data_IF_260073580426
#
_entry.id   IF_260073580426
#
_cell.length_a   1.000
_cell.length_b   1.000
_cell.length_c   1.000
_cell.angle_alpha   90.00
_cell.angle_beta   90.00
_cell.angle_gamma   90.00
#
_symmetry.space_group_name_H-M   'P 1'
#
loop_
_entity.id
_entity.type
_entity.pdbx_description
1 polymer ?
#
# COMPACT_ATOMS: atom_id res chain seq x y z
N UNK A 1 28.61 -15.79 -7.04
CA UNK A 1 26.82 -15.67 -7.47
C UNK A 1 26.66 -14.59 -7.77
N UNK A 2 25.50 -14.02 -8.62
CA UNK A 2 25.10 -12.72 -8.68
C UNK A 2 24.06 -13.00 -7.49
N UNK A 3 24.56 -11.17 -7.29
CA UNK A 3 23.98 -10.55 -5.66
C UNK A 3 22.30 -10.43 -5.80
N UNK A 4 21.96 -10.47 -7.12
CA UNK A 4 20.44 -10.42 -7.38
C UNK A 4 19.68 -11.61 -7.58
N UNK A 5 20.61 -12.86 -7.71
CA UNK A 5 19.77 -13.73 -7.39
C UNK A 5 19.31 -14.39 -6.35
N UNK A 6 20.89 -14.36 -5.73
CA UNK A 6 21.46 -14.66 -3.66
C UNK A 6 19.55 -14.19 -3.63
N UNK A 7 19.96 -12.89 -3.71
CA UNK A 7 18.44 -11.88 -3.11
C UNK A 7 17.36 -12.63 -3.37
N UNK A 8 16.93 -12.60 -4.42
CA UNK A 8 15.42 -13.02 -5.12
C UNK A 8 15.32 -14.14 -4.37
N UNK A 9 16.07 -15.50 -4.26
CA UNK A 9 16.03 -16.52 -3.32
C UNK A 9 15.23 -16.34 -2.05
N UNK A 10 16.38 -15.55 -1.55
CA UNK A 10 15.81 -15.02 0.42
C UNK A 10 14.51 -14.42 0.26
N UNK A 11 14.35 -13.73 -0.80
CA UNK A 11 12.55 -13.11 -0.69
C UNK A 11 11.48 -14.14 -1.18
N UNK A 12 12.00 -14.84 -1.98
CA UNK A 12 11.18 -16.00 -2.43
C UNK A 12 10.83 -17.13 -1.15
N UNK A 13 11.73 -17.39 -0.67
CA UNK A 13 11.58 -18.08 0.69
C UNK A 13 11.04 -17.57 2.35
N UNK A 14 10.65 -16.26 1.76
CA UNK A 14 10.85 -15.57 3.30
C UNK A 14 11.65 -15.07 4.32
N UNK A 15 12.87 -15.67 3.89
CA UNK A 15 14.54 -15.53 4.66
C UNK A 15 14.82 -14.05 4.90
N UNK A 16 14.06 -13.35 5.23
CA UNK A 16 14.33 -11.78 5.87
C UNK A 16 15.65 -11.63 6.26
N UNK A 17 15.83 -12.53 7.35
CA UNK A 17 17.28 -12.49 7.81
C UNK A 17 18.17 -13.01 7.39
N UNK A 18 18.47 -14.11 6.18
CA UNK A 18 19.80 -13.93 5.53
C UNK A 18 19.36 -13.00 4.46
N UNK A 19 18.72 -12.48 3.74
CA UNK A 19 18.11 -11.51 3.45
C UNK A 19 19.17 -9.86 3.56
N UNK A 20 19.02 -9.45 5.03
CA UNK A 20 19.93 -8.64 5.46
C UNK A 20 21.28 -8.46 5.44
N UNK A 21 21.48 -10.38 6.12
CA UNK A 21 23.32 -10.60 6.40
C UNK A 21 23.93 -10.79 4.70
N UNK A 22 22.87 -11.17 3.83
CA UNK A 22 23.55 -11.32 2.29
C UNK A 22 24.05 -9.89 2.48
N UNK A 23 23.09 -8.75 2.72
CA UNK A 23 23.04 -7.28 1.53
C UNK A 23 23.92 -6.66 2.36
N UNK A 24 24.01 -6.52 3.58
CA UNK A 24 25.27 -6.20 4.56
C UNK A 24 26.75 -6.71 4.04
N UNK A 25 26.69 -8.08 4.03
CA UNK A 25 28.17 -8.17 3.44
C UNK A 25 28.42 -8.07 1.96
N UNK A 26 27.35 -7.73 1.44
CA UNK A 26 27.59 -7.04 -0.10
C UNK A 26 28.05 -5.89 -0.02
N UNK A 27 27.39 -4.76 0.89
CA UNK A 27 27.73 -4.05 1.41
C UNK A 27 29.20 -3.62 1.69
N UNK A 28 29.60 -4.47 2.52
CA UNK A 28 31.33 -4.39 3.12
C UNK A 28 32.23 -4.68 2.09
N UNK A 29 31.75 -5.96 1.20
CA UNK A 29 32.50 -6.63 0.45
C UNK A 29 33.24 -5.95 -0.94
N UNK A 30 31.98 -4.93 -1.33
CA UNK A 30 32.08 -4.36 -2.87
C UNK A 30 32.28 -2.96 -2.99
N UNK A 31 32.99 -1.92 -3.90
CA UNK A 31 32.63 -0.93 -3.90
C UNK A 31 31.05 -0.80 -5.09
N UNK A 32 30.12 -0.35 -4.16
CA UNK A 32 28.71 0.02 -4.67
C UNK A 32 28.53 1.10 -5.28
N UNK A 33 27.66 0.79 -6.29
CA UNK A 33 27.19 2.34 -7.14
C UNK A 33 26.37 3.08 -5.93
N UNK A 34 26.33 4.44 -6.68
CA UNK A 34 24.63 5.13 -5.96
C UNK A 34 23.43 4.18 -5.77
N UNK A 35 23.14 3.88 -6.80
CA UNK A 35 21.68 3.04 -7.06
C UNK A 35 22.05 1.45 -5.70
N UNK A 36 23.14 1.21 -6.59
CA UNK A 36 23.34 -0.39 -5.83
C UNK A 36 23.01 -0.02 -4.26
N UNK A 37 23.83 1.04 -3.61
CA UNK A 37 23.74 1.16 -2.11
C UNK A 37 22.27 1.92 -1.88
N UNK A 38 21.80 2.58 -2.26
CA UNK A 38 20.14 2.84 -2.19
C UNK A 38 19.64 1.85 -2.27
N UNK A 39 19.56 0.62 -3.21
CA UNK A 39 18.77 -0.47 -3.10
C UNK A 39 19.11 -1.66 -2.08
N UNK A 40 20.63 -1.50 -1.76
CA UNK A 40 20.68 -2.10 -0.01
C UNK A 40 19.88 -1.73 0.64
N UNK A 41 19.97 -0.36 1.19
CA UNK A 41 19.59 0.17 2.29
C UNK A 41 18.33 -0.15 2.33
N UNK A 42 17.10 -0.07 1.14
CA UNK A 42 15.75 0.12 1.62
C UNK A 42 15.53 -1.34 1.67
N UNK A 43 16.29 -2.51 0.89
CA UNK A 43 15.73 -3.92 1.34
C UNK A 43 16.11 -3.98 3.15
N UNK A 44 17.12 -3.67 3.61
CA UNK A 44 18.15 -3.87 4.98
C UNK A 44 16.63 -3.16 5.88
N UNK A 45 16.08 -2.07 5.49
CA UNK A 45 14.78 -1.73 5.99
C UNK A 45 13.77 -2.31 5.78
N UNK A 46 13.48 -2.89 4.76
CA UNK A 46 12.16 -3.97 4.01
C UNK A 46 12.18 -4.92 5.07
N UNK A 47 13.83 -5.33 5.04
CA UNK A 47 13.73 -7.18 6.03
C UNK A 47 13.56 -6.57 7.52
N UNK A 48 13.88 -5.42 7.46
CA UNK A 48 14.07 -5.03 9.72
C UNK A 48 12.15 -4.72 9.34
N UNK A 49 11.51 -4.38 8.95
CA UNK A 49 10.30 -4.07 8.69
C UNK A 49 9.65 -5.23 8.87
N UNK A 50 9.79 -6.49 7.96
CA UNK A 50 8.42 -7.46 7.91
C UNK A 50 9.18 -8.33 9.03
N UNK A 51 10.35 -8.29 9.77
CA UNK A 51 10.43 -8.63 11.18
C UNK A 51 10.33 -8.10 12.29
N UNK A 52 9.58 -6.74 12.07
CA UNK A 52 8.68 -5.96 12.90
C UNK A 52 9.78 -5.61 14.13
N UNK A 53 11.05 -5.36 13.49
CA UNK A 53 12.45 -4.72 14.57
C UNK A 53 12.29 -3.44 14.13
N UNK A 54 11.96 -2.51 15.32
CA UNK A 54 12.03 -0.89 14.55
C UNK A 54 13.01 -0.33 15.20
N UNK A 55 13.79 -0.86 15.98
CA UNK A 55 15.05 -0.36 16.28
C UNK A 55 16.20 -0.34 15.42
N UNK A 56 16.74 -1.54 14.89
CA UNK A 56 17.43 -1.66 13.89
C UNK A 56 16.88 -0.84 12.24
N UNK A 57 15.56 -1.07 11.99
CA UNK A 57 15.07 -0.41 10.91
C UNK A 57 15.34 1.01 11.10
N UNK A 58 15.45 1.69 12.38
CA UNK A 58 15.25 3.15 12.25
C UNK A 58 16.82 3.63 12.72
N UNK A 59 17.78 2.91 12.69
CA UNK A 59 19.08 2.99 12.50
C UNK A 59 19.32 2.58 10.85
N UNK A 60 19.28 2.04 10.63
CA UNK A 60 19.50 1.92 9.00
C UNK A 60 18.64 2.67 8.02
N UNK A 61 17.33 3.31 8.47
CA UNK A 61 16.54 4.02 7.81
C UNK A 61 17.44 5.45 7.69
N UNK A 62 17.56 5.93 8.95
CA UNK A 62 18.35 7.18 9.62
C UNK A 62 19.51 7.22 8.64
N UNK A 63 20.66 5.91 8.59
CA UNK A 63 21.81 5.99 7.96
C UNK A 63 21.40 6.20 6.17
N UNK A 64 20.31 5.61 6.09
CA UNK A 64 19.76 5.72 4.67
C UNK A 64 19.52 7.49 4.28
N UNK A 65 18.70 7.48 4.96
CA UNK A 65 18.00 9.81 4.87
C UNK A 65 19.69 10.16 4.80
N UNK A 66 20.47 10.35 5.81
CA UNK A 66 21.70 10.92 5.75
C UNK A 66 22.76 10.49 4.40
N UNK A 67 22.56 9.63 4.33
CA UNK A 67 23.64 9.32 2.92
C UNK A 67 23.02 9.88 1.92
N UNK A 68 21.23 9.69 1.97
CA UNK A 68 21.05 10.29 0.99
C UNK A 68 21.01 11.78 -0.13
N UNK A 69 21.21 12.25 0.96
CA UNK A 69 21.00 13.92 0.96
C UNK A 69 22.42 14.18 0.66
N UNK A 70 23.17 13.37 0.45
CA UNK A 70 24.94 13.24 0.75
C UNK A 70 24.84 13.01 -1.10
N UNK A 71 24.63 11.88 -1.52
CA UNK A 71 24.51 11.51 -2.78
C UNK A 71 23.53 10.91 -3.73
N UNK A 72 22.26 10.96 -3.25
CA UNK A 72 21.25 10.55 -4.11
C UNK A 72 21.18 12.01 -4.94
N UNK A 73 21.25 11.66 -6.14
CA UNK A 73 19.83 12.92 -7.23
C UNK A 73 19.50 13.56 -5.94
N UNK A 74 18.93 14.92 -6.54
CA UNK A 74 17.64 15.05 -5.85
C UNK A 74 15.92 14.88 -6.28
N UNK A 75 16.38 14.40 -7.31
CA UNK A 75 14.87 13.45 -8.21
C UNK A 75 14.69 12.09 -7.40
N UNK A 76 15.52 11.73 -6.23
CA UNK A 76 16.07 10.11 -6.20
C UNK A 76 15.08 10.22 -4.87
N UNK A 77 15.05 11.30 -3.84
CA UNK A 77 14.84 11.85 -2.29
C UNK A 77 13.35 11.03 -1.87
N UNK A 78 12.49 10.86 -2.65
CA UNK A 78 11.48 9.80 -2.51
C UNK A 78 11.84 8.59 -2.00
N UNK A 79 12.08 8.28 -2.89
CA UNK A 79 13.27 6.88 -2.10
C UNK A 79 13.25 6.33 -0.83
N UNK A 80 13.70 7.24 -0.56
CA UNK A 80 13.69 6.90 1.11
C UNK A 80 12.45 6.63 2.00
N UNK A 81 11.43 7.14 1.27
CA UNK A 81 9.92 7.12 2.00
C UNK A 81 8.83 6.90 0.86
N UNK A 82 9.16 5.67 0.77
CA UNK A 82 8.14 4.58 -0.24
C UNK A 82 7.91 3.78 0.11
N UNK A 83 7.50 3.75 1.08
CA UNK A 83 7.27 1.97 1.48
C UNK A 83 6.39 2.33 3.04
N UNK A 84 5.04 1.90 2.77
CA UNK A 84 4.19 1.93 4.05
C UNK A 84 4.65 0.44 5.34
N UNK A 85 5.34 -0.39 4.91
CA UNK A 85 5.63 -1.21 5.97
C UNK A 85 6.68 -0.73 6.78
N UNK A 86 7.78 0.06 5.97
CA UNK A 86 9.04 0.60 6.74
C UNK A 86 8.29 1.65 7.64
N UNK A 87 7.43 2.50 7.23
CA UNK A 87 6.73 3.23 7.73
C UNK A 87 6.13 2.72 9.53
N UNK A 88 4.92 1.96 8.98
CA UNK A 88 3.94 0.81 10.04
C UNK A 88 5.00 0.17 11.19
N UNK A 89 6.09 0.09 10.58
CA UNK A 89 6.99 -0.69 11.48
C UNK A 89 7.95 0.15 12.62
N UNK A 90 8.32 1.37 11.84
CA UNK A 90 8.92 2.38 12.47
C UNK A 90 8.15 2.91 14.11
N UNK A 91 6.65 3.31 13.49
CA UNK A 91 5.80 3.06 14.58
C UNK A 91 5.42 2.71 15.73
N UNK A 92 6.53 0.93 15.81
CA UNK A 92 5.97 0.50 16.68
C UNK A 92 7.18 0.49 17.45
N UNK A 93 8.38 1.30 17.30
CA UNK A 93 9.05 1.98 18.29
C UNK A 93 9.11 3.28 18.26
N UNK A 94 8.16 3.91 18.30
CA UNK A 94 7.65 5.64 18.39
C UNK A 94 8.83 6.52 17.26
N UNK A 95 9.48 5.62 16.33
CA UNK A 95 9.86 6.53 15.15
C UNK A 95 9.64 6.96 13.79
N UNK A 96 8.19 7.06 14.10
CA UNK A 96 7.41 7.45 13.04
C UNK A 96 7.58 8.75 12.63
N UNK A 97 7.44 10.10 13.40
CA UNK A 97 7.47 11.15 13.19
C UNK A 97 9.19 11.46 12.56
N UNK A 98 9.72 10.74 13.05
CA UNK A 98 11.44 10.77 12.05
C UNK A 98 11.50 10.99 10.73
N UNK A 99 10.00 9.64 10.23
CA UNK A 99 10.00 9.06 8.90
C UNK A 99 9.16 10.29 7.69
N UNK A 100 8.23 11.20 8.89
CA UNK A 100 7.53 12.53 8.55
C UNK A 100 8.75 13.55 8.26
N UNK A 101 9.43 13.55 8.95
CA UNK A 101 10.75 14.76 8.38
C UNK A 101 11.24 14.63 7.29
N UNK A 102 12.01 12.97 7.27
CA UNK A 102 12.26 12.65 6.18
C UNK A 102 11.69 12.59 4.55
N UNK A 103 10.18 12.74 4.74
CA UNK A 103 9.17 12.78 3.65
C UNK A 103 9.01 14.27 3.57
N UNK A 104 8.88 15.00 4.23
CA UNK A 104 8.53 16.78 4.05
C UNK A 104 10.12 17.18 3.48
N UNK A 105 10.97 16.59 3.86
CA UNK A 105 12.44 17.03 3.50
C UNK A 105 12.23 16.41 1.91
N UNK A 106 12.02 15.27 1.81
CA UNK A 106 11.68 14.74 0.05
C UNK A 106 11.09 15.73 -0.56
N UNK A 107 10.09 16.57 -0.30
CA UNK A 107 9.30 17.08 -0.74
C UNK A 107 9.28 18.35 -0.73
N UNK A 108 10.15 19.13 -0.41
CA UNK A 108 10.76 20.26 -0.34
C UNK A 108 12.18 20.55 -1.43
N UNK A 109 12.46 19.51 -1.39
CA UNK A 109 13.91 19.22 -1.90
C UNK A 109 14.14 18.65 -3.16
N UNK A 110 13.07 17.63 -3.84
CA UNK A 110 13.01 16.88 -5.04
C UNK A 110 12.24 17.28 -5.44
N UNK A 111 13.11 17.76 -7.10
CA UNK A 111 12.05 18.57 -8.38
C UNK A 111 11.19 17.71 -8.46
N UNK A 112 9.68 18.35 -9.47
CA UNK A 112 8.54 17.54 -9.50
C UNK A 112 8.84 17.21 -11.19
N UNK A 113 9.49 15.99 -11.29
CA UNK A 113 9.91 15.42 -12.52
C UNK A 113 8.89 14.17 -13.17
N UNK A 114 8.86 13.85 -14.71
CA UNK A 114 8.18 12.78 -15.11
C UNK A 114 9.09 11.25 -14.75
N UNK A 115 10.28 11.22 -14.64
CA UNK A 115 10.93 10.53 -14.06
C UNK A 115 11.04 10.04 -12.62
N UNK A 116 10.65 10.35 -11.51
CA UNK A 116 10.21 10.57 -10.09
C UNK A 116 8.99 10.11 -10.00
N UNK A 117 7.93 10.90 -10.52
CA UNK A 117 6.23 10.47 -10.84
C UNK A 117 5.62 9.35 -9.89
N UNK A 118 6.34 8.40 -10.28
CA UNK A 118 5.98 7.00 -9.53
C UNK A 118 6.66 7.11 -8.05
N UNK A 119 7.71 7.23 -7.81
CA UNK A 119 8.26 7.22 -6.33
C UNK A 119 7.79 8.16 -5.22
N UNK A 120 7.17 8.98 -6.07
CA UNK A 120 6.72 10.25 -5.49
C UNK A 120 4.99 9.73 -5.00
N UNK A 121 4.33 9.35 -5.96
CA UNK A 121 2.92 8.81 -5.80
C UNK A 121 3.24 7.59 -4.74
N UNK A 122 3.86 6.85 -4.17
CA UNK A 122 3.86 5.75 -4.10
C UNK A 122 4.23 6.04 -2.09
N UNK A 123 5.38 7.14 -2.30
CA UNK A 123 5.74 8.30 -1.10
C UNK A 123 4.62 8.57 -0.51
N UNK A 124 3.44 9.33 -1.14
CA UNK A 124 2.45 10.25 -0.50
C UNK A 124 1.60 9.40 -0.11
N UNK A 125 1.52 7.73 -0.95
CA UNK A 125 0.50 6.51 -0.69
C UNK A 125 0.90 5.97 0.91
N UNK A 126 1.83 5.84 1.06
CA UNK A 126 2.88 4.99 1.86
C UNK A 126 2.14 6.11 3.46
N UNK A 127 2.51 6.97 3.07
CA UNK A 127 2.48 8.43 4.23
C UNK A 127 0.52 8.53 4.89
N UNK A 128 -0.61 8.43 3.61
CA UNK A 128 -1.43 8.36 3.82
C UNK A 128 -1.86 7.24 4.46
N UNK A 129 -1.17 5.88 4.15
CA UNK A 129 -1.99 4.78 4.26
C UNK A 129 -1.91 4.34 5.90
N UNK A 130 -0.43 4.93 5.99
CA UNK A 130 -0.10 4.80 7.42
C UNK A 130 -0.47 5.70 8.74
N UNK A 131 -1.28 7.05 8.17
CA UNK A 131 -2.21 7.98 9.01
C UNK A 131 -3.20 7.38 9.23
N UNK A 132 -3.72 6.65 8.08
CA UNK A 132 -4.94 5.83 8.40
C UNK A 132 -4.89 4.63 9.42
N UNK A 133 -3.75 3.65 9.39
CA UNK A 133 -3.91 2.72 10.11
C UNK A 133 -3.62 3.13 11.93
N UNK A 134 -2.98 4.32 11.47
CA UNK A 134 -2.55 4.49 12.83
C UNK A 134 -3.93 5.78 13.46
N UNK A 135 -5.00 5.73 13.00
CA UNK A 135 -5.98 6.58 13.41
C UNK A 135 -5.46 7.90 13.31
N UNK A 136 -4.61 8.50 12.68
CA UNK A 136 -4.45 9.89 12.69
C UNK A 136 -4.81 10.88 11.58
N UNK A 137 -6.24 10.55 11.49
CA UNK A 137 -7.01 10.69 9.92
C UNK A 137 -6.68 12.45 9.84
N UNK A 138 -6.73 13.38 10.80
CA UNK A 138 -6.35 14.60 10.74
C UNK A 138 -5.08 14.99 9.80
N UNK A 139 -4.02 14.18 10.03
CA UNK A 139 -2.84 14.33 9.49
C UNK A 139 -2.59 13.69 8.22
N UNK A 140 -3.65 13.61 7.40
CA UNK A 140 -3.85 13.17 6.38
C UNK A 140 -4.05 13.97 4.98
N UNK A 141 -4.59 15.10 5.21
CA UNK A 141 -4.71 16.77 4.51
C UNK A 141 -3.35 16.52 3.61
N UNK A 142 -1.81 17.02 4.25
CA UNK A 142 -1.08 17.32 3.12
C UNK A 142 -0.80 16.62 1.98
N UNK A 143 -0.26 14.67 2.55
CA UNK A 143 -0.43 13.56 1.48
C UNK A 143 -1.33 13.40 0.77
N UNK A 144 -2.57 14.03 0.83
CA UNK A 144 -3.46 13.91 0.04
C UNK A 144 -3.72 15.16 -0.78
N UNK A 145 -3.43 16.12 -0.55
CA UNK A 145 -3.13 17.27 -1.57
C UNK A 145 -2.12 17.19 -1.99
N UNK A 146 -1.26 16.66 -1.69
CA UNK A 146 0.35 16.17 -2.85
C UNK A 146 -0.13 15.17 -3.62
N UNK A 147 -1.29 14.10 -3.07
CA UNK A 147 -1.76 12.92 -4.52
C UNK A 147 -2.36 13.53 -5.42
N UNK A 148 -3.34 14.55 -4.88
CA UNK A 148 -4.25 15.24 -6.03
C UNK A 148 -3.58 16.16 -7.24
N UNK A 149 -2.23 16.94 -6.32
CA UNK A 149 -1.46 17.42 -7.17
C UNK A 149 -0.93 16.97 -8.26
N UNK A 150 -0.43 15.77 -7.95
CA UNK A 150 0.18 14.72 -9.19
C UNK A 150 0.07 14.23 -9.74
N UNK A 151 -1.80 13.83 -9.58
CA UNK A 151 -2.67 13.29 -10.51
C UNK A 151 -3.18 14.05 -11.23
N UNK A 152 -2.63 16.01 -11.20
CA UNK A 152 -2.97 16.75 -12.22
C UNK A 152 -1.85 16.88 -12.86
N UNK A 153 -0.72 16.83 -12.87
CA UNK A 153 0.70 16.86 -13.36
C UNK A 153 -0.12 16.78 -15.09
N UNK A 154 -0.26 15.08 -14.85
CA UNK A 154 -0.65 14.25 -16.30
C UNK A 154 -1.29 13.27 -16.40
N UNK A 155 -2.49 13.67 -16.84
CA UNK A 155 -3.99 13.20 -17.05
C UNK A 155 -3.51 11.62 -18.38
N UNK A 156 -2.52 11.61 -18.58
CA UNK A 156 -1.74 10.50 -19.75
C UNK A 156 -0.77 10.00 -19.42
N UNK A 157 -0.63 10.03 -17.85
CA UNK A 157 0.29 9.02 -16.90
C UNK A 157 -0.06 7.72 -17.28
N UNK A 158 0.53 6.73 -17.21
CA UNK A 158 0.50 5.34 -17.55
C UNK A 158 0.13 4.74 -15.93
N UNK A 159 0.28 5.02 -15.19
CA UNK A 159 -0.71 4.85 -14.21
C UNK A 159 -2.12 5.59 -13.34
N UNK A 160 -2.33 6.49 -14.09
CA UNK A 160 -3.36 7.46 -13.59
C UNK A 160 -4.85 6.80 -13.09
N UNK A 161 -4.91 5.74 -13.85
CA UNK A 161 -6.04 5.37 -13.39
C UNK A 161 -5.90 4.06 -11.31
N UNK A 162 -4.81 3.80 -11.75
CA UNK A 162 -4.25 3.10 -10.23
C UNK A 162 -4.05 4.18 -9.30
N UNK A 163 -3.83 5.54 -9.80
CA UNK A 163 -3.57 6.33 -8.79
C UNK A 163 -4.65 7.24 -8.34
N UNK A 164 -5.39 7.26 -9.10
CA UNK A 164 -7.38 7.70 -9.07
C UNK A 164 -7.95 7.32 -8.01
N UNK A 165 -8.40 5.31 -8.23
CA UNK A 165 -8.43 4.60 -7.52
C UNK A 165 -7.83 4.81 -5.88
N UNK A 166 -6.81 4.89 -5.67
CA UNK A 166 -6.09 4.99 -4.70
C UNK A 166 -6.12 5.93 -3.85
N UNK A 167 -5.97 7.17 -4.92
CA UNK A 167 -6.14 8.43 -3.78
C UNK A 167 -8.12 8.94 -3.40
N UNK A 168 -8.83 8.29 -4.17
CA UNK A 168 -10.40 8.69 -3.74
C UNK A 168 -10.72 7.57 -2.78
N UNK A 169 -9.95 6.15 -3.03
CA UNK A 169 -9.82 5.53 -1.19
C UNK A 169 -9.11 6.30 0.13
N UNK A 170 -8.38 6.84 -0.42
CA UNK A 170 -7.60 7.68 0.90
C UNK A 170 -8.33 8.80 1.44
N UNK A 171 -8.88 9.16 0.19
CA UNK A 171 -10.13 10.59 0.71
C UNK A 171 -11.22 9.83 1.33
N UNK A 172 -11.84 9.37 0.56
CA UNK A 172 -12.86 8.25 1.04
C UNK A 172 -12.72 8.02 2.88
N UNK A 173 -11.72 7.59 3.07
CA UNK A 173 -11.37 7.21 4.44
C UNK A 173 -11.34 8.06 4.86
N UNK A 174 -10.52 9.39 4.67
CA UNK A 174 -10.10 10.74 5.33
C UNK A 174 -11.38 11.83 5.65
N UNK A 175 -12.04 11.64 4.54
CA UNK A 175 -13.81 12.73 4.55
C UNK A 175 -14.96 11.81 5.90
N UNK A 176 -14.64 9.94 5.96
CA UNK A 176 -15.50 9.70 6.67
C UNK A 176 -15.33 10.04 8.48
N UNK A 177 -14.35 10.55 8.55
CA UNK A 177 -13.38 10.61 10.14
C UNK A 177 -13.59 12.40 10.12
N UNK A 178 -13.75 13.24 9.21
CA UNK A 178 -13.98 14.78 9.47
C UNK A 178 -15.12 14.75 10.01
N UNK A 179 -15.28 16.38 9.81
CA UNK A 179 -16.90 17.28 9.86
C UNK A 179 -17.84 16.50 8.98
N UNK A 180 -18.72 16.82 10.22
CA UNK A 180 -20.43 16.54 9.26
C UNK A 180 -20.66 17.09 7.41
N UNK A 181 -20.20 18.42 7.43
CA UNK A 181 -20.53 18.60 6.08
C UNK A 181 -19.45 18.22 5.15
N UNK A 182 -18.31 17.27 5.59
CA UNK A 182 -17.23 16.99 4.90
C UNK A 182 -17.81 15.32 4.64
N UNK A 183 -18.84 14.99 5.70
CA UNK A 183 -19.50 13.37 4.79
C UNK A 183 -20.38 13.64 3.94
N UNK A 184 -21.37 15.01 3.26
CA UNK A 184 -21.72 15.03 2.22
C UNK A 184 -21.10 14.95 1.05
N UNK A 185 -19.46 15.47 0.98
CA UNK A 185 -18.89 15.47 0.21
C UNK A 185 -18.19 13.75 -0.08
N UNK A 186 -18.09 12.70 0.89
CA UNK A 186 -18.06 11.85 0.81
C UNK A 186 -19.08 10.49 0.13
N UNK A 187 -19.69 10.98 -0.17
CA UNK A 187 -21.39 10.21 -0.91
C UNK A 187 -20.87 10.95 -2.30
N UNK A 188 -20.69 12.14 -2.59
CA UNK A 188 -20.49 12.34 -3.94
C UNK A 188 -18.68 11.97 -4.70
N UNK A 189 -18.26 11.86 -3.82
CA UNK A 189 -16.96 11.41 -3.97
C UNK A 189 -17.04 9.55 -4.26
N UNK A 190 -18.25 9.12 -3.82
CA UNK A 190 -18.45 7.84 -3.75
C UNK A 190 -19.11 7.57 -4.96
N UNK A 191 -19.91 8.12 -5.61
CA UNK A 191 -20.71 7.92 -6.79
C UNK A 191 -19.48 8.15 -7.75
N UNK A 192 -18.63 9.30 -7.82
CA UNK A 192 -17.60 9.21 -8.55
C UNK A 192 -16.72 7.81 -8.79
N UNK A 193 -16.54 7.68 -7.74
CA UNK A 193 -15.45 7.01 -7.48
C UNK A 193 -16.11 5.35 -8.42
N UNK A 194 -17.12 5.30 -8.20
CA UNK A 194 -17.71 3.88 -8.34
C UNK A 194 -17.81 3.65 -9.82
N UNK A 195 -18.85 5.23 -9.98
CA UNK A 195 -18.63 5.44 -11.91
C UNK A 195 -17.56 5.19 -12.36
N UNK A 196 -15.89 5.83 -11.87
CA UNK A 196 -15.31 5.68 -12.33
C UNK A 196 -14.76 3.84 -12.49
N UNK A 197 -14.98 2.75 -11.51
CA UNK A 197 -14.60 1.68 -11.39
C UNK A 197 -15.29 0.83 -12.84
N UNK A 198 -16.95 1.39 -12.81
CA UNK A 198 -17.75 1.12 -13.50
C UNK A 198 -17.39 1.12 -15.08
N UNK A 199 -15.91 2.39 -15.53
CA UNK A 199 -16.18 2.49 -16.72
C UNK A 199 -14.76 2.21 -17.09
N UNK A 200 -13.74 1.20 -16.13
CA UNK A 200 -12.65 0.82 -16.61
C UNK A 200 -12.64 -0.14 -17.48
N UNK A 201 -12.14 0.23 -18.62
CA UNK A 201 -11.62 -0.42 -19.85
C UNK A 201 -10.21 -1.71 -20.06
N UNK A 202 -10.63 -2.64 -19.12
CA UNK A 202 -10.00 -4.25 -18.93
C UNK A 202 -9.03 -4.26 -20.39
N UNK A 203 -9.55 -4.37 -21.45
CA UNK A 203 -8.79 -4.19 -22.75
C UNK A 203 -7.36 -3.90 -23.07
N UNK A 204 -7.48 -2.39 -21.95
CA UNK A 204 -6.43 -1.25 -22.12
C UNK A 204 -5.45 -1.62 -21.13
N UNK A 205 -5.57 -2.65 -20.30
CA UNK A 205 -5.11 -2.80 -19.17
C UNK A 205 -3.32 -3.57 -19.63
N UNK A 206 -2.29 -3.37 -19.46
CA UNK A 206 -0.94 -4.47 -20.10
C UNK A 206 -0.75 -5.88 -19.04
N UNK A 207 -0.13 -6.70 -19.74
CA UNK A 207 0.48 -7.70 -19.02
C UNK A 207 1.23 -7.35 -18.15
N UNK A 208 1.41 -7.93 -17.00
CA UNK A 208 2.96 -7.60 -15.99
C UNK A 208 3.49 -8.30 -16.75
N UNK A 209 4.85 -6.61 -16.59
CA UNK A 209 6.13 -7.07 -17.14
C UNK A 209 6.80 -6.13 -16.29
N UNK A 210 7.60 -6.89 -15.02
CA UNK A 210 8.40 -6.63 -14.07
C UNK A 210 9.28 -7.10 -14.10
N UNK A 211 10.63 -6.57 -14.96
CA UNK A 211 11.75 -7.44 -14.82
C UNK A 211 12.86 -6.81 -13.54
N UNK A 212 12.54 -5.95 -12.59
CA UNK A 212 13.21 -4.69 -12.31
C UNK A 212 13.02 -5.61 -10.87
N UNK A 213 14.31 -5.19 -9.86
CA UNK A 213 14.72 -6.45 -8.83
C UNK A 213 14.01 -4.96 -7.74
N UNK A 214 13.25 -5.50 -6.79
CA UNK A 214 12.42 -5.10 -5.68
C UNK A 214 12.81 -4.35 -4.98
N UNK A 215 12.89 -2.96 -5.01
CA UNK A 215 13.05 -1.72 -4.29
C UNK A 215 13.94 -0.75 -4.77
N UNK A 216 14.55 -1.39 -6.31
CA UNK A 216 15.29 -0.37 -7.06
C UNK A 216 14.75 0.59 -7.23
N UNK A 217 15.78 1.75 -7.76
CA UNK A 217 14.96 3.22 -8.20
C UNK A 217 13.66 2.84 -9.30
N UNK A 218 14.33 1.91 -10.15
CA UNK A 218 13.38 1.59 -11.40
C UNK A 218 11.93 0.74 -11.34
N UNK A 219 12.10 0.13 -9.90
CA UNK A 219 10.83 -0.87 -9.66
C UNK A 219 10.04 0.37 -8.91
N UNK A 220 10.17 1.40 -8.32
CA UNK A 220 9.44 1.89 -7.57
C UNK A 220 8.68 3.07 -8.59
N UNK A 221 9.27 3.03 -9.91
CA UNK A 221 8.99 4.18 -10.71
C UNK A 221 8.40 3.32 -12.02
N UNK A 222 8.76 1.98 -11.81
CA UNK A 222 7.32 1.34 -13.13
C UNK A 222 5.56 1.21 -12.90
N UNK A 223 5.62 1.41 -14.88
CA UNK A 223 4.28 1.57 -14.30
C UNK A 223 3.08 0.70 -13.61
N UNK A 224 2.17 0.93 -12.73
CA UNK A 224 0.89 0.33 -12.57
C UNK A 224 -0.35 0.46 -13.11
N UNK A 225 0.00 -0.82 -14.09
CA UNK A 225 -1.07 -0.51 -15.02
C UNK A 225 -1.23 -2.01 -15.63
N UNK A 226 -1.15 -2.86 -15.62
CA UNK A 226 -1.56 -3.74 -15.57
C UNK A 226 -2.81 -4.22 -14.56
N UNK A 227 -3.43 -5.66 -15.26
CA UNK A 227 -5.04 -6.31 -14.20
C UNK A 227 -4.82 -6.33 -13.10
N UNK A 228 -3.60 -6.68 -12.66
CA UNK A 228 -3.04 -7.02 -10.90
C UNK A 228 -2.67 -6.10 -10.91
N UNK A 229 -2.12 -4.75 -11.00
CA UNK A 229 -2.30 -3.71 -10.06
C UNK A 229 -3.16 -3.12 -10.29
N UNK A 230 -4.56 -2.71 -11.12
CA UNK A 230 -5.85 -2.39 -10.60
C UNK A 230 -6.36 -3.41 -9.86
N UNK A 231 -6.48 -4.73 -10.17
CA UNK A 231 -7.13 -5.21 -8.74
C UNK A 231 -6.95 -5.10 -7.40
N UNK A 232 -5.61 -4.90 -7.35
CA UNK A 232 -5.18 -4.81 -6.30
C UNK A 232 -5.37 -3.42 -5.93
N UNK A 233 -5.69 -2.44 -6.42
CA UNK A 233 -5.94 -1.19 -6.16
C UNK A 233 -7.86 -1.14 -5.55
N UNK A 234 -8.33 -1.87 -6.74
CA UNK A 234 -9.95 -2.28 -6.24
C UNK A 234 -10.38 -2.98 -5.22
N UNK A 235 -9.29 -3.88 -4.63
CA UNK A 235 -9.46 -5.15 -3.31
C UNK A 235 -9.39 -3.92 -2.33
N UNK A 236 -8.41 -3.05 -2.22
CA UNK A 236 -7.61 -2.01 -0.98
C UNK A 236 -8.86 -1.01 -1.49
N UNK A 237 -9.76 -0.48 -2.11
CA UNK A 237 -10.79 0.48 -2.03
C UNK A 237 -11.99 -0.33 -1.17
N UNK A 238 -12.46 -1.43 -1.99
CA UNK A 238 -13.20 -2.87 -1.42
C UNK A 238 -13.41 -2.75 0.54
N UNK A 239 -11.62 -2.81 0.56
CA UNK A 239 -11.44 -3.14 2.19
C UNK A 239 -12.07 -1.54 2.91
N UNK A 240 -11.67 -0.42 2.55
CA UNK A 240 -11.86 0.85 2.89
C UNK A 240 -12.99 1.03 3.24
N UNK A 241 -13.82 0.34 1.95
CA UNK A 241 -15.53 1.06 2.19
C UNK A 241 -16.24 -0.15 3.01
N UNK A 242 -15.30 -1.34 3.38
CA UNK A 242 -15.85 -2.08 4.37
C UNK A 242 -15.81 -1.37 5.64
N UNK A 243 -14.52 -0.68 5.69
CA UNK A 243 -13.75 0.13 7.18
C UNK A 243 -14.81 1.52 7.38
N UNK A 244 -15.13 1.93 6.10
CA UNK A 244 -16.04 3.26 6.78
C UNK A 244 -18.03 3.03 6.67
N UNK A 245 -17.68 1.80 6.83
CA UNK A 245 -19.37 0.94 6.75
C UNK A 245 -20.19 1.49 5.30
N UNK A 246 -19.85 1.42 4.34
CA UNK A 246 -20.22 1.40 3.00
C UNK A 246 -20.07 0.12 2.20
N UNK A 247 -20.65 -0.28 2.97
CA UNK A 247 -20.91 -2.13 2.91
C UNK A 247 -21.29 -2.57 1.57
N UNK A 248 -22.38 -2.01 1.27
CA UNK A 248 -23.09 -2.39 -0.06
C UNK A 248 -22.35 -2.33 -1.29
N UNK A 249 -21.17 -1.13 -1.30
CA UNK A 249 -20.25 -0.94 -2.36
C UNK A 249 -19.28 -1.85 -2.10
N UNK A 250 -18.75 -2.31 -0.95
CA UNK A 250 -17.47 -3.03 -0.72
C UNK A 250 -18.11 -4.48 -1.42
N UNK A 251 -18.88 -5.17 -0.72
CA UNK A 251 -19.61 -6.21 -1.30
C UNK A 251 -19.70 -6.10 -2.89
N UNK A 252 -19.72 -5.34 -3.82
CA UNK A 252 -19.98 -4.86 -5.13
C UNK A 252 -18.71 -5.42 -5.30
N UNK A 253 -17.41 -4.37 -4.93
CA UNK A 253 -16.67 -4.56 -5.68
C UNK A 253 -15.52 -6.05 -5.11
N UNK A 254 -15.73 -6.84 -3.96
CA UNK A 254 -15.24 -7.95 -3.60
C UNK A 254 -16.20 -9.25 -5.14
N UNK A 255 -17.40 -9.25 -4.88
CA UNK A 255 -17.61 -10.00 -6.44
C UNK A 255 -17.10 -9.35 -7.55
N UNK A 256 -17.18 -8.53 -7.89
CA UNK A 256 -16.28 -8.25 -9.49
C UNK A 256 -14.85 -9.05 -8.74
N UNK A 257 -14.06 -8.70 -8.13
CA UNK A 257 -12.78 -9.34 -8.05
C UNK A 257 -12.91 -10.91 -8.33
N UNK A 258 -13.90 -11.77 -7.34
CA UNK A 258 -14.04 -12.81 -7.50
C UNK A 258 -14.29 -13.60 -8.89
N UNK A 259 -15.72 -12.61 -9.48
CA UNK A 259 -16.09 -12.85 -10.83
C UNK A 259 -14.73 -12.78 -11.55
N UNK A 260 -13.70 -12.13 -11.76
CA UNK A 260 -12.19 -11.82 -12.14
C UNK A 260 -11.35 -13.20 -12.01
N UNK A 261 -11.62 -14.05 -10.87
CA UNK A 261 -10.86 -14.74 -10.51
C UNK A 261 -9.40 -14.28 -9.59
N UNK A 262 -9.89 -13.57 -8.96
CA UNK A 262 -8.64 -12.52 -8.09
C UNK A 262 -9.17 -13.44 -6.70
N UNK A 263 -7.75 -14.06 -6.24
CA UNK A 263 -7.54 -14.47 -5.06
C UNK A 263 -7.97 -13.51 -3.73
N UNK A 264 -8.60 -13.51 -3.29
CA UNK A 264 -8.58 -12.89 -1.54
C UNK A 264 -7.90 -13.54 -0.81
N UNK A 265 -6.79 -12.32 0.04
CA UNK A 265 -6.30 -13.03 1.32
C UNK A 265 -7.43 -13.05 2.70
N UNK A 266 -6.81 -13.48 3.75
CA UNK A 266 -7.22 -13.36 4.80
C UNK A 266 -8.38 -12.37 5.47
N UNK A 267 -7.78 -11.50 5.09
CA UNK A 267 -7.66 -9.77 5.97
C UNK A 267 -8.71 -9.47 4.84
N UNK A 268 -9.00 -9.50 3.16
CA UNK A 268 -9.40 -9.31 2.20
C UNK A 268 -10.91 -10.29 2.71
N UNK A 269 -10.63 -11.10 2.36
CA UNK A 269 -12.20 -12.19 2.86
C UNK A 269 -12.39 -11.74 4.04
N UNK A 270 -12.09 -11.30 5.32
CA UNK A 270 -12.59 -11.04 6.71
C UNK A 270 -13.46 -10.09 6.45
N UNK A 271 -12.77 -8.79 5.60
CA UNK A 271 -14.08 -7.33 5.21
C UNK A 271 -14.81 -8.07 4.25
N UNK A 272 -14.50 -8.80 3.55
CA UNK A 272 -15.96 -9.02 1.97
C UNK A 272 -16.68 -10.11 3.19
N UNK A 273 -16.48 -10.90 3.84
CA UNK A 273 -17.49 -11.22 5.54
C UNK A 273 -18.40 -10.37 6.12
N UNK A 274 -17.76 -9.46 6.26
CA UNK A 274 -17.93 -8.70 7.46
C UNK A 274 -19.22 -8.01 6.21
N UNK A 275 -19.25 -7.28 5.43
CA UNK A 275 -19.90 -6.48 4.36
C UNK A 275 -21.09 -7.21 4.12
N UNK A 276 -21.12 -8.65 3.64
CA UNK A 276 -21.93 -9.80 3.45
C UNK A 276 -23.23 -9.85 4.43
N UNK A 277 -22.35 -9.40 5.85
CA UNK A 277 -23.32 -9.72 6.65
C UNK A 277 -23.78 -8.15 7.31
N UNK A 278 -23.29 -7.16 7.04
CA UNK A 278 -24.13 -6.20 7.47
C UNK A 278 -25.28 -5.86 6.26
N UNK A 279 -24.80 -5.89 5.01
CA UNK A 279 -25.97 -6.16 4.05
C UNK A 279 -26.71 -6.69 3.57
N UNK A 280 -26.69 -8.24 3.97
CA UNK A 280 -27.33 -9.49 3.08
C UNK A 280 -27.95 -10.00 4.51
N UNK A 281 -27.10 -10.29 5.81
CA UNK A 281 -27.55 -10.96 6.97
C UNK A 281 -26.75 -12.56 7.04
N UNK A 282 -26.82 -12.57 7.70
CA UNK A 282 -26.10 -14.35 8.37
C UNK A 282 -26.31 -15.18 7.26
N UNK A 283 -27.57 -15.36 6.68
CA UNK A 283 -27.97 -16.86 5.65
C UNK A 283 -26.91 -15.81 4.47
N UNK A 284 -26.73 -15.25 4.41
CA UNK A 284 -25.84 -14.95 2.31
C UNK A 284 -24.66 -15.11 3.53
N UNK A 285 -24.12 -14.96 4.68
CA UNK A 285 -22.84 -15.08 5.05
C UNK A 285 -22.23 -16.80 4.76
N UNK A 286 -23.25 -17.48 5.50
CA UNK A 286 -22.86 -19.11 5.33
C UNK A 286 -22.85 -19.78 3.94
N UNK A 287 -23.70 -19.28 3.04
CA UNK A 287 -23.38 -19.21 1.83
C UNK A 287 -22.00 -19.02 1.07
N UNK A 288 -21.73 -17.42 1.53
CA UNK A 288 -20.13 -17.06 0.79
C UNK A 288 -18.96 -17.85 1.69
N UNK A 289 -19.17 -18.28 2.39
CA UNK A 289 -18.05 -19.35 3.26
C UNK A 289 -17.92 -20.81 2.81
N UNK A 290 -19.21 -21.01 2.72
CA UNK A 290 -19.06 -22.75 1.76
C UNK A 290 -18.39 -22.70 0.70
N UNK A 291 -18.73 -21.41 -0.01
CA UNK A 291 -18.16 -21.44 -1.26
C UNK A 291 -16.61 -21.09 -1.49
N UNK A 292 -16.31 -21.05 -0.32
CA UNK A 292 -14.52 -20.24 -0.54
C UNK A 292 -13.33 -20.70 0.91
N UNK A 293 -14.08 -21.71 1.47
CA UNK A 293 -13.13 -23.14 2.04
C UNK A 293 -12.28 -21.99 3.42
N UNK A 294 -12.97 -20.90 4.15
CA UNK A 294 -12.54 -20.43 4.47
C UNK A 294 -13.25 -20.49 5.89
N UNK A 295 -12.57 -20.91 7.69
CA UNK A 295 -12.99 -20.95 8.83
C UNK A 295 -13.08 -19.21 9.20
N UNK A 296 -14.61 -18.92 9.49
CA UNK A 296 -14.47 -17.82 10.78
C UNK A 296 -13.86 -17.82 11.55
N UNK A 297 -13.33 -18.65 12.45
CA UNK A 297 -12.01 -18.10 13.24
C UNK A 297 -10.69 -17.49 12.62
N UNK A 298 -10.47 -18.37 11.76
CA UNK A 298 -9.42 -17.21 11.05
C UNK A 298 -9.54 -16.00 10.72
N UNK A 299 -10.57 -15.58 10.36
CA UNK A 299 -10.98 -14.27 9.85
C UNK A 299 -11.11 -13.33 10.71
N UNK A 300 -11.27 -13.80 12.06
CA UNK A 300 -11.03 -13.21 13.71
C UNK A 300 -10.02 -12.12 13.60
N UNK A 301 -9.19 -13.32 13.16
CA UNK A 301 -7.76 -12.45 13.57
C UNK A 301 -7.34 -11.27 12.70
N UNK A 302 -7.82 -10.90 11.42
CA UNK A 302 -8.29 -9.59 11.12
C UNK A 302 -9.62 -8.54 11.21
N UNK A 303 -10.70 -9.33 12.07
CA UNK A 303 -11.86 -8.72 11.94
C UNK A 303 -11.93 -9.15 13.44
N UNK A 304 -11.87 -8.60 14.54
CA UNK A 304 -12.75 -9.25 15.43
C UNK A 304 -13.95 -8.90 15.74
N UNK A 305 -14.53 -8.10 15.35
CA UNK A 305 -15.76 -8.01 14.85
C UNK A 305 -16.93 -9.20 14.52
N UNK A 306 -15.96 -10.34 14.03
CA UNK A 306 -16.58 -11.24 13.32
C UNK A 306 -16.97 -12.41 14.48
N UNK A 307 -16.58 -12.41 15.76
CA UNK A 307 -16.74 -13.18 16.69
C UNK A 307 -18.24 -12.75 17.16
N UNK A 308 -19.13 -11.84 16.64
CA UNK A 308 -19.85 -11.58 17.12
C UNK A 308 -21.46 -12.38 16.34
N UNK A 309 -20.62 -12.58 15.05
CA UNK A 309 -21.40 -12.95 13.68
C UNK A 309 -21.22 -14.91 14.24
N UNK A 310 -19.98 -15.17 15.07
CA UNK A 310 -19.60 -16.70 15.16
C UNK A 310 -20.78 -16.96 16.13
N UNK A 311 -21.32 -16.57 17.09
CA UNK A 311 -21.89 -16.77 18.07
C UNK A 311 -23.14 -16.65 17.68
N UNK A 312 -23.87 -15.82 16.25
CA UNK A 312 -24.66 -16.30 15.75
C UNK A 312 -24.99 -17.12 14.83
N UNK A 313 -24.28 -17.74 14.30
CA UNK A 313 -24.12 -19.13 13.54
C UNK A 313 -23.87 -20.06 14.55
N UNK A 314 -23.65 -20.20 15.53
CA UNK A 314 -23.21 -20.78 16.15
C UNK A 314 -22.18 -22.37 16.18
N UNK A 315 -21.19 -21.60 15.41
CA UNK A 315 -20.01 -22.39 15.44
C UNK A 315 -18.90 -21.99 16.19
#
# INVERSE_FOLDING_TARGET
MNIIHAFQDTVVRGDHRGMIDLLKKYEQSSKLSVNERGWVYWNVSDGYALLREPEPLYTNQRAFFEWGKEYLAPEQLHWIVSDSTQALSLSLGHYFDYWIDWYQYACTHAPKLECNRGVRFESHRALCGTFWVLERYSAMADALENMKQLIEEDELWSNILFARITYYKQRLAYLYHSSDDERAEADLLLDETMHLVDKIDWSLLKPVKDNHIIGSWEDLNTARNSERDIHIALNNLACILADINKTGQSVKLFRQLQDSGYALNGYAFSKYIYGVWKAEGTGAVQKTLAANDHKISELMQHSPVLSELKDQLGV
#
